data_IF_042825733438
#
_entry.id   IF_042825733438
#
_cell.length_a   1.000
_cell.length_b   1.000
_cell.length_c   1.000
_cell.angle_alpha   90.00
_cell.angle_beta   90.00
_cell.angle_gamma   90.00
#
_symmetry.space_group_name_H-M   'P 1'
#
loop_
_entity.id
_entity.type
_entity.pdbx_description
1 polymer ?
#
# COMPACT_ATOMS: atom_id res chain seq x y z
N UNK A 1 -13.24 -3.96 -16.56
CA UNK A 1 -13.17 -2.62 -16.12
C UNK A 1 -11.87 -2.43 -15.87
N UNK A 2 -11.79 -0.32 -15.92
CA UNK A 2 -10.56 0.16 -15.81
C UNK A 2 -10.56 0.38 -14.37
N UNK A 3 -8.81 0.00 -14.36
CA UNK A 3 -7.83 0.16 -12.63
C UNK A 3 -7.48 1.58 -13.34
N UNK A 4 -8.04 2.77 -12.41
CA UNK A 4 -7.09 3.84 -12.60
C UNK A 4 -6.18 3.69 -11.15
N UNK A 5 -4.95 4.03 -11.51
CA UNK A 5 -3.79 4.28 -10.74
C UNK A 5 -3.52 5.95 -10.87
N UNK A 6 -3.46 6.13 -9.45
CA UNK A 6 -3.14 7.50 -8.75
C UNK A 6 -1.59 7.61 -8.10
N UNK A 7 -0.74 8.34 -8.53
CA UNK A 7 0.29 8.43 -7.98
C UNK A 7 0.31 9.39 -6.53
N UNK A 8 0.76 9.37 -5.54
CA UNK A 8 0.60 9.57 -4.18
C UNK A 8 1.69 10.69 -3.94
N UNK A 9 2.37 11.25 -4.67
CA UNK A 9 3.68 12.20 -4.49
C UNK A 9 3.56 12.94 -3.29
N UNK A 10 4.83 12.91 -2.69
CA UNK A 10 4.94 13.54 -1.02
C UNK A 10 3.89 13.36 0.31
N UNK A 11 4.07 11.29 0.65
CA UNK A 11 4.15 11.44 1.72
C UNK A 11 5.89 11.18 2.11
N UNK A 12 5.90 11.77 2.43
CA UNK A 12 7.38 12.29 3.02
C UNK A 12 7.63 13.26 3.39
N UNK A 13 8.88 13.46 5.04
CA UNK A 13 8.66 14.22 6.03
C UNK A 13 8.23 15.58 5.59
N UNK A 14 7.61 15.57 6.61
CA UNK A 14 7.50 17.65 5.85
C UNK A 14 5.85 17.95 5.27
N UNK A 15 5.54 17.14 4.53
CA UNK A 15 4.23 17.60 3.50
C UNK A 15 2.70 17.65 4.41
N UNK A 16 2.79 17.22 6.30
CA UNK A 16 1.89 17.39 6.97
C UNK A 16 1.96 19.11 7.55
N UNK A 17 3.50 19.55 7.10
CA UNK A 17 3.65 20.88 8.02
C UNK A 17 2.99 22.08 6.91
N UNK A 18 2.65 21.45 5.76
CA UNK A 18 1.56 22.72 4.79
C UNK A 18 2.61 23.18 3.37
N UNK A 19 3.63 22.34 3.66
CA UNK A 19 4.75 22.44 1.94
C UNK A 19 4.13 21.71 1.12
N UNK A 20 2.71 21.80 0.28
CA UNK A 20 2.59 21.83 -1.24
C UNK A 20 2.23 20.97 -1.67
N UNK A 21 0.90 19.86 -0.47
CA UNK A 21 -0.59 19.04 -1.06
C UNK A 21 -1.27 19.79 -0.71
N UNK A 22 -2.09 20.60 -1.02
CA UNK A 22 -3.39 20.77 -0.68
C UNK A 22 -4.49 21.00 -0.87
N UNK A 23 -5.52 21.06 -0.24
CA UNK A 23 -7.11 20.32 -0.04
C UNK A 23 -7.40 19.74 -1.84
N UNK A 24 -6.76 20.30 -2.29
CA UNK A 24 -7.25 19.21 -3.72
C UNK A 24 -6.87 18.46 -4.02
N UNK A 25 -5.24 18.07 -3.38
CA UNK A 25 -4.50 16.47 -3.63
C UNK A 25 -5.34 15.84 -2.61
N UNK A 26 -5.75 15.76 -1.17
CA UNK A 26 -6.42 14.95 -0.37
C UNK A 26 -8.05 14.57 -0.96
N UNK A 27 -8.43 15.77 -1.96
CA UNK A 27 -9.75 15.13 -2.72
C UNK A 27 -9.46 13.66 -3.91
N UNK A 28 -8.29 13.66 -4.28
CA UNK A 28 -8.15 12.48 -5.18
C UNK A 28 -7.70 11.20 -4.43
N UNK A 29 -7.08 11.69 -3.47
CA UNK A 29 -6.93 10.24 -2.72
C UNK A 29 -8.27 10.07 -1.73
N UNK A 30 -8.64 10.60 -1.08
CA UNK A 30 -10.26 10.51 -1.36
C UNK A 30 -11.06 9.70 -1.87
N UNK A 31 -11.21 9.62 -2.63
CA UNK A 31 -11.60 8.87 -4.27
C UNK A 31 -11.00 7.77 -4.42
N UNK A 32 -9.87 7.46 -4.11
CA UNK A 32 -9.35 6.24 -3.85
C UNK A 32 -10.17 5.50 -3.28
N UNK A 33 -10.02 4.19 -3.54
CA UNK A 33 -11.12 2.58 -2.79
C UNK A 33 -9.89 1.99 -2.21
N UNK A 34 -8.27 1.94 -2.36
CA UNK A 34 -7.37 1.02 -1.70
C UNK A 34 -6.29 2.12 -1.74
N UNK A 35 -5.42 2.00 -0.91
CA UNK A 35 -3.77 2.60 -0.74
C UNK A 35 -3.14 1.44 -1.07
N UNK A 36 -1.94 1.45 -1.93
CA UNK A 36 -0.87 0.57 -2.29
C UNK A 36 0.34 1.07 -1.79
N UNK A 37 0.66 0.34 -0.17
CA UNK A 37 2.31 0.90 -0.13
C UNK A 37 2.92 0.01 -0.83
N UNK A 38 3.85 1.05 -1.88
CA UNK A 38 5.13 0.16 -2.27
C UNK A 38 6.57 0.42 -1.37
N UNK A 39 6.58 -0.97 -0.69
CA UNK A 39 7.97 -1.33 -0.53
C UNK A 39 9.20 -1.34 -0.48
N UNK A 40 10.58 -0.84 -0.39
CA UNK A 40 11.65 -1.53 -0.98
C UNK A 40 12.35 -2.35 0.14
N UNK A 41 12.20 -3.75 -0.56
CA UNK A 41 12.65 -4.74 0.46
C UNK A 41 14.12 -4.79 0.38
N UNK A 42 15.32 -4.02 -0.76
CA UNK A 42 16.42 -3.72 -0.50
C UNK A 42 17.17 -2.49 0.46
N UNK A 43 16.20 -2.02 0.98
CA UNK A 43 16.22 -1.21 2.22
C UNK A 43 17.10 -1.77 3.65
N UNK A 44 17.60 -1.18 4.36
CA UNK A 44 17.97 -1.67 5.79
C UNK A 44 17.05 -1.51 6.58
N UNK A 45 15.90 -1.06 6.96
CA UNK A 45 14.72 -1.32 7.63
C UNK A 45 13.91 -1.10 6.74
N UNK A 46 12.86 -1.60 5.84
CA UNK A 46 11.59 -1.43 5.03
C UNK A 46 10.80 -1.68 6.01
N UNK A 47 10.57 -1.87 7.10
CA UNK A 47 9.45 -2.19 8.24
C UNK A 47 9.21 -0.80 8.33
N UNK A 48 10.23 0.06 9.30
CA UNK A 48 10.41 1.32 9.26
C UNK A 48 9.83 2.48 8.43
N UNK A 49 10.16 1.93 7.32
CA UNK A 49 9.90 2.75 5.96
C UNK A 49 8.56 2.74 6.01
N UNK A 50 7.36 1.61 5.93
CA UNK A 50 6.46 1.44 5.90
C UNK A 50 5.39 1.66 7.43
N UNK A 51 6.03 1.59 8.36
CA UNK A 51 5.55 2.19 10.11
C UNK A 51 5.75 4.02 9.50
N UNK A 52 6.54 4.51 9.10
CA UNK A 52 6.75 6.08 8.86
C UNK A 52 5.45 6.75 7.61
N UNK A 53 5.32 5.64 6.40
CA UNK A 53 4.43 5.73 5.17
C UNK A 53 2.73 5.90 5.76
N UNK A 54 2.48 4.71 6.71
CA UNK A 54 1.23 4.32 7.64
C UNK A 54 1.05 5.81 8.73
N UNK A 55 2.01 6.35 9.93
CA UNK A 55 2.28 7.31 10.24
C UNK A 55 1.86 8.00 9.66
N UNK A 56 1.96 8.56 8.51
CA UNK A 56 1.36 10.04 7.87
C UNK A 56 -0.01 9.86 7.56
N UNK A 57 -0.03 8.65 6.88
CA UNK A 57 -1.73 8.33 6.53
C UNK A 57 -2.34 8.67 7.62
N UNK A 58 -2.15 8.88 9.31
CA UNK A 58 -2.94 8.80 10.32
C UNK A 58 -2.83 10.44 10.38
N UNK A 59 -2.00 10.66 10.03
CA UNK A 59 -1.95 12.53 10.34
C UNK A 59 -2.72 13.08 9.33
N UNK A 60 -2.55 12.72 8.26
CA UNK A 60 -3.89 13.40 6.92
C UNK A 60 -4.78 12.82 6.87
N UNK A 61 -5.84 13.49 6.45
CA UNK A 61 -7.18 13.05 6.48
C UNK A 61 -8.19 13.32 7.29
N UNK A 62 -7.18 13.44 8.81
CA UNK A 62 -8.10 13.51 9.90
C UNK A 62 -8.01 11.87 9.88
N UNK A 63 -7.18 10.86 10.24
CA UNK A 63 -7.09 9.77 10.19
C UNK A 63 -7.91 8.88 9.40
N UNK A 64 -8.71 9.43 7.93
CA UNK A 64 -9.71 8.65 7.66
C UNK A 64 -8.66 7.78 6.48
N UNK A 65 -7.60 7.99 5.96
CA UNK A 65 -6.92 7.80 4.74
C UNK A 65 -6.20 6.35 5.37
N UNK A 66 -5.78 6.39 6.75
CA UNK A 66 -5.19 5.21 7.41
C UNK A 66 -6.55 4.20 7.71
N UNK A 67 -7.85 4.82 7.85
CA UNK A 67 -8.70 3.63 7.53
C UNK A 67 -9.23 2.66 6.40
N UNK A 68 -8.79 3.53 5.59
CA UNK A 68 -8.91 2.99 3.89
C UNK A 68 -8.76 1.23 3.90
N UNK A 69 -9.20 0.45 3.00
CA UNK A 69 -8.24 -0.84 2.75
C UNK A 69 -7.12 -0.66 2.15
N UNK A 70 -6.02 -1.04 2.76
CA UNK A 70 -4.58 -1.31 2.34
C UNK A 70 -3.80 -2.17 1.73
N UNK A 71 -3.10 -2.29 1.17
CA UNK A 71 -1.78 -3.25 0.43
C UNK A 71 -0.83 -3.16 0.49
N UNK A 72 0.45 -4.07 1.18
CA UNK A 72 1.63 -3.75 1.09
C UNK A 72 2.36 -4.34 -0.37
N UNK A 73 2.88 -3.83 -0.78
CA UNK A 73 3.77 -4.79 -1.83
C UNK A 73 5.13 -4.52 -1.39
N UNK A 74 5.89 -5.17 -1.40
CA UNK A 74 7.56 -5.05 -1.23
C UNK A 74 8.39 -5.51 -2.29
N UNK A 75 8.92 -4.29 -2.99
CA UNK A 75 8.99 -4.28 -4.32
C UNK A 75 11.32 -4.46 -4.47
N UNK A 76 11.71 -5.14 -5.37
CA UNK A 76 12.43 -5.26 -5.61
C UNK A 76 13.22 -6.69 -5.39
N UNK A 77 12.46 -7.41 -5.31
CA UNK A 77 12.62 -9.11 -5.19
C UNK A 77 14.06 -9.41 -5.79
N UNK A 78 14.08 -9.04 -7.07
CA UNK A 78 15.25 -9.42 -7.92
C UNK A 78 16.26 -9.47 -7.31
N UNK A 79 16.79 -8.21 -6.56
CA UNK A 79 17.84 -8.44 -5.55
C UNK A 79 18.06 -9.33 -4.48
N UNK A 80 17.36 -9.81 -3.88
CA UNK A 80 17.25 -10.81 -3.00
C UNK A 80 17.23 -12.51 -3.90
N UNK A 81 16.76 -12.21 -5.18
CA UNK A 81 16.99 -13.73 -6.23
C UNK A 81 18.59 -13.87 -6.47
N UNK A 82 19.09 -12.44 -6.66
CA UNK A 82 20.21 -12.71 -6.96
C UNK A 82 21.52 -13.13 -6.12
N UNK A 83 21.00 -13.16 -4.75
CA UNK A 83 21.58 -13.45 -3.49
C UNK A 83 21.53 -14.88 -3.36
N UNK A 84 20.35 -15.36 -3.84
CA UNK A 84 20.45 -17.03 -3.68
C UNK A 84 19.27 -17.29 -2.93
N UNK A 85 18.34 -18.42 -3.29
CA UNK A 85 17.37 -18.96 -3.12
C UNK A 85 17.14 -18.80 -1.59
N UNK A 86 17.97 -19.60 -0.91
CA UNK A 86 17.74 -19.71 0.76
C UNK A 86 17.75 -18.22 1.54
N UNK A 87 18.88 -17.59 0.96
CA UNK A 87 18.54 -16.13 1.39
C UNK A 87 17.50 -15.22 1.24
N UNK A 88 16.77 -15.12 -0.21
CA UNK A 88 15.87 -14.61 -0.46
C UNK A 88 15.01 -15.07 -0.29
N UNK A 89 14.14 -16.58 0.99
CA UNK A 89 13.16 -17.00 1.37
C UNK A 89 13.20 -16.55 2.65
N UNK A 90 14.48 -16.67 3.24
CA UNK A 90 14.82 -16.09 4.93
C UNK A 90 14.31 -15.09 5.22
N UNK A 91 14.96 -13.68 3.97
CA UNK A 91 14.41 -12.26 3.97
C UNK A 91 13.09 -12.46 4.06
N UNK A 92 12.20 -12.72 3.13
CA UNK A 92 10.89 -12.31 2.62
C UNK A 92 10.17 -13.17 3.75
N UNK A 93 10.85 -13.95 4.70
CA UNK A 93 10.03 -14.75 5.79
C UNK A 93 9.80 -13.94 6.99
N UNK A 94 11.29 -13.44 7.31
CA UNK A 94 11.29 -12.39 7.84
C UNK A 94 10.99 -11.04 8.03
N UNK A 95 10.81 -10.62 6.67
CA UNK A 95 9.73 -9.48 6.77
C UNK A 95 8.33 -9.55 6.51
N UNK A 96 7.50 -10.75 6.09
CA UNK A 96 6.63 -11.33 6.19
C UNK A 96 5.97 -11.12 7.44
N UNK A 97 6.67 -11.57 8.72
CA UNK A 97 6.55 -11.95 10.05
C UNK A 97 6.12 -10.62 10.34
N UNK A 98 7.25 -9.62 10.17
CA UNK A 98 7.49 -8.45 11.05
C UNK A 98 6.33 -7.35 10.06
N UNK A 99 6.01 -7.21 9.20
CA UNK A 99 4.98 -6.78 8.62
C UNK A 99 3.77 -7.41 8.94
N UNK A 100 3.57 -8.77 9.11
CA UNK A 100 2.25 -8.79 9.69
C UNK A 100 1.47 -8.50 11.11
N UNK A 101 2.97 -8.36 12.00
CA UNK A 101 2.32 -7.92 13.01
C UNK A 101 2.28 -6.36 13.24
N UNK A 102 3.35 -5.68 12.14
CA UNK A 102 2.55 -4.13 11.83
C UNK A 102 1.46 -3.66 11.51
N UNK A 103 0.40 -5.24 10.82
CA UNK A 103 -0.48 -4.45 9.96
C UNK A 103 -1.92 -5.04 10.54
N UNK A 104 -2.83 -4.08 10.78
CA UNK A 104 -4.18 -4.29 11.15
C UNK A 104 -5.05 -5.55 10.47
N UNK A 105 -5.02 -5.39 8.91
CA UNK A 105 -5.30 -6.16 7.61
C UNK A 105 -4.30 -6.24 6.81
N UNK A 106 -3.87 -7.23 6.64
CA UNK A 106 -2.72 -7.67 6.24
C UNK A 106 -2.96 -8.50 4.87
N UNK A 107 -2.94 -7.68 3.67
CA UNK A 107 -2.34 -7.93 2.00
C UNK A 107 -1.09 -7.72 1.39
N UNK A 108 -0.32 -8.78 2.07
CA UNK A 108 0.94 -8.74 1.22
C UNK A 108 1.41 -9.29 -0.34
N UNK A 109 1.99 -8.36 -0.57
CA UNK A 109 2.72 -9.26 -2.04
C UNK A 109 4.33 -8.82 -2.29
N UNK A 110 4.84 -9.31 -3.17
CA UNK A 110 6.13 -9.16 -3.65
C UNK A 110 6.01 -9.51 -4.95
N UNK A 111 6.96 -7.88 -5.58
CA UNK A 111 6.91 -7.80 -7.08
C UNK A 111 8.56 -7.30 -7.36
N UNK A 112 8.92 -7.53 -8.73
CA UNK A 112 10.29 -6.78 -9.30
C UNK A 112 9.91 -6.04 -9.98
N UNK A 113 9.31 -4.29 -10.26
CA UNK A 113 8.97 -3.75 -11.11
C UNK A 113 10.32 -4.19 -12.31
N UNK A 114 11.47 -4.20 -12.03
CA UNK A 114 12.37 -3.85 -12.95
C UNK A 114 12.12 -4.68 -13.47
N UNK A 115 11.90 -6.40 -13.17
CA UNK A 115 11.75 -7.77 -14.36
C UNK A 115 10.45 -7.90 -14.52
N UNK A 116 9.51 -7.18 -13.73
CA UNK A 116 8.40 -7.65 -14.35
C UNK A 116 7.61 -9.16 -13.59
N UNK A 117 8.34 -9.43 -12.60
CA UNK A 117 7.56 -10.67 -11.79
C UNK A 117 6.72 -9.96 -10.75
N UNK A 118 5.32 -10.71 -10.61
CA UNK A 118 4.77 -10.78 -9.80
C UNK A 118 3.22 -9.01 -10.19
N UNK A 119 3.84 -8.46 -11.22
CA UNK A 119 3.59 -7.06 -11.77
C UNK A 119 1.87 -7.32 -11.95
N UNK A 120 1.44 -8.32 -13.03
CA UNK A 120 0.69 -8.41 -13.31
C UNK A 120 -0.63 -9.31 -12.28
N UNK A 121 0.07 -9.90 -11.63
CA UNK A 121 -0.76 -10.61 -10.45
C UNK A 121 -1.26 -9.73 -9.54
N UNK A 122 -0.25 -8.55 -9.14
CA UNK A 122 -0.51 -7.22 -8.34
C UNK A 122 -1.81 -6.70 -9.20
N UNK A 123 -1.49 -6.34 -10.27
CA UNK A 123 -3.10 -5.70 -11.01
C UNK A 123 -4.04 -6.49 -11.02
N UNK A 124 -4.04 -7.33 -11.65
CA UNK A 124 -5.42 -8.73 -11.40
C UNK A 124 -5.89 -8.73 -9.53
N UNK A 125 -5.18 -9.25 -8.94
CA UNK A 125 -5.97 -8.87 -7.54
C UNK A 125 -6.15 -7.83 -6.99
N UNK A 126 -5.62 -6.16 -7.37
CA UNK A 126 -5.87 -4.90 -6.73
C UNK A 126 -7.47 -4.73 -7.68
N UNK A 127 -7.25 -4.98 -8.77
CA UNK A 127 -8.73 -4.82 -9.91
C UNK A 127 -9.68 -5.48 -8.90
N UNK A 128 -9.92 -6.50 -8.70
CA UNK A 128 -10.85 -7.85 -8.18
C UNK A 128 -10.88 -6.77 -6.62
N UNK A 129 -9.93 -6.68 -6.08
CA UNK A 129 -10.23 -6.09 -4.68
C UNK A 129 -10.77 -4.37 -4.28
N UNK A 130 -10.56 -3.80 -5.49
CA UNK A 130 -10.93 -2.13 -5.74
C UNK A 130 -12.44 -2.93 -5.78
N UNK A 131 -13.52 -3.60 -6.40
CA UNK A 131 -14.22 -3.83 -6.75
C UNK A 131 -14.91 -4.39 -5.67
N UNK A 132 -14.62 -5.20 -5.01
CA UNK A 132 -15.16 -6.05 -3.39
C UNK A 132 -15.39 -4.72 -2.75
N UNK A 133 -14.65 -4.08 -2.69
CA UNK A 133 -14.60 -2.69 -1.54
C UNK A 133 -15.47 -1.74 -1.87
N UNK A 134 -15.75 -1.60 -3.42
CA UNK A 134 -16.93 -0.58 -3.60
C UNK A 134 -17.72 -1.14 -3.49
N UNK A 135 -18.53 -2.46 -3.34
CA UNK A 135 -19.47 -2.95 -3.56
C UNK A 135 -19.77 -3.52 -2.05
N UNK A 136 -18.90 -3.40 -0.84
CA UNK A 136 -19.03 -3.58 0.75
C UNK A 136 -19.54 -2.32 0.90
N UNK A 137 -19.02 -1.13 0.40
CA UNK A 137 -19.25 0.43 0.84
C UNK A 137 -20.65 1.19 0.17
N UNK A 138 -21.12 0.51 -0.78
CA UNK A 138 -22.34 0.77 -1.47
C UNK A 138 -22.80 -0.20 -0.17
N UNK A 139 -23.32 -1.20 0.02
CA UNK A 139 -24.11 -2.09 0.69
C UNK A 139 -24.00 -1.65 1.88
N UNK A 140 -22.94 -0.75 2.82
CA UNK A 140 -23.49 -0.61 4.34
C UNK A 140 -24.02 0.85 4.39
N UNK A 141 -23.58 2.01 2.61
CA UNK A 141 -24.58 3.24 3.14
C UNK A 141 -25.75 2.94 2.30
N UNK A 142 -26.75 1.70 1.84
CA UNK A 142 -27.95 1.64 1.86
C UNK A 142 -28.58 0.50 2.63
N UNK A 143 -27.95 0.36 3.46
CA UNK A 143 -27.97 -0.30 4.92
C UNK A 143 -28.71 1.30 6.40
N UNK A 144 -27.49 1.96 5.91
CA UNK A 144 -28.13 2.86 7.02
C UNK A 144 -28.77 4.07 6.64
N UNK A 145 -29.28 3.81 5.21
CA UNK A 145 -30.37 4.89 4.71
C UNK A 145 -31.89 4.03 4.98
N UNK A 146 -31.71 2.75 5.53
CA UNK A 146 -33.27 2.18 5.99
C UNK A 146 -33.54 1.94 7.69
#
# INVERSE_FOLDING_TARGET
EELVLCDVPGLIEGAAEGVGLGHAFLRHVERCHVIVHLVDGTKEDPLGDFNMLNRELVRYGNGKLADMAQVVVVNKIDKWNEEGYDIAADKKAKLEAQLKQAMKHTRLMYMSAMNGDGVDDLMSRMAMFVRKVKETKQKVAEANEN
#
